data_IF_852994957952
#
_entry.id   IF_852994957952
#
_cell.length_a   1.000
_cell.length_b   1.000
_cell.length_c   1.000
_cell.angle_alpha   90.00
_cell.angle_beta   90.00
_cell.angle_gamma   90.00
#
_symmetry.space_group_name_H-M   'P 1'
#
loop_
_entity.id
_entity.type
_entity.pdbx_description
1 polymer ?
#
# COMPACT_ATOMS: atom_id res chain seq x y z
N UNK A 1 8.15 -41.58 -33.22
CA UNK A 1 7.97 -40.75 -33.62
C UNK A 1 6.54 -39.45 -32.59
N UNK A 2 7.39 -39.31 -31.71
CA UNK A 2 6.42 -38.26 -30.69
C UNK A 2 6.63 -37.16 -30.59
N UNK A 3 5.30 -36.33 -31.01
CA UNK A 3 5.44 -34.94 -30.82
C UNK A 3 5.50 -34.42 -29.52
N UNK A 4 6.43 -33.81 -28.88
CA UNK A 4 5.84 -32.98 -27.65
C UNK A 4 5.54 -31.74 -27.76
N UNK A 5 4.29 -31.29 -27.73
CA UNK A 5 3.63 -29.91 -27.66
C UNK A 5 4.13 -29.15 -26.48
N UNK A 6 5.10 -28.21 -26.32
CA UNK A 6 5.02 -27.06 -25.38
C UNK A 6 4.12 -26.18 -25.66
N UNK A 7 3.10 -26.58 -24.93
CA UNK A 7 2.10 -25.37 -24.17
C UNK A 7 2.48 -24.32 -23.67
N UNK A 8 2.93 -23.02 -24.42
CA UNK A 8 3.02 -21.88 -23.27
C UNK A 8 2.18 -21.64 -23.27
N UNK A 9 1.95 -21.45 -21.46
CA UNK A 9 0.77 -20.64 -21.05
C UNK A 9 1.00 -19.28 -21.01
N UNK A 10 0.53 -18.45 -22.02
CA UNK A 10 0.70 -17.15 -22.07
C UNK A 10 -0.40 -16.72 -20.92
N UNK A 11 0.20 -15.45 -19.79
CA UNK A 11 -0.18 -15.14 -18.58
C UNK A 11 -1.30 -14.07 -19.65
N UNK A 12 -2.38 -13.88 -19.69
CA UNK A 12 -2.91 -13.34 -20.73
C UNK A 12 -3.56 -12.18 -19.07
N UNK A 13 -2.79 -11.14 -19.31
CA UNK A 13 -3.30 -9.96 -18.37
C UNK A 13 -4.82 -9.44 -19.07
N UNK A 14 -5.26 -9.41 -18.26
CA UNK A 14 -6.96 -8.97 -18.71
C UNK A 14 -6.94 -7.46 -18.21
N UNK A 15 -6.70 -6.44 -19.48
CA UNK A 15 -6.81 -5.32 -19.05
C UNK A 15 -7.97 -4.87 -19.28
N UNK A 16 -9.09 -4.75 -18.30
CA UNK A 16 -10.28 -3.96 -19.04
C UNK A 16 -10.19 -2.87 -18.97
N UNK A 17 -10.07 -2.40 -20.32
CA UNK A 17 -10.49 -1.14 -20.72
C UNK A 17 -12.08 -0.61 -21.08
N UNK A 18 -12.22 0.21 -20.36
CA UNK A 18 -13.47 0.99 -20.50
C UNK A 18 -13.02 2.08 -21.05
N UNK A 19 -13.34 1.98 -22.23
CA UNK A 19 -13.67 3.52 -23.51
C UNK A 19 -14.48 4.55 -22.32
N UNK A 20 -13.57 5.99 -22.39
CA UNK A 20 -14.08 7.22 -21.51
C UNK A 20 -14.06 7.80 -22.77
N UNK A 21 -15.29 9.05 -22.90
CA UNK A 21 -15.71 9.83 -23.30
C UNK A 21 -15.46 10.67 -22.21
N UNK A 22 -13.94 11.37 -21.93
CA UNK A 22 -14.08 12.62 -21.27
C UNK A 22 -12.29 12.27 -20.24
N UNK A 23 -11.68 13.66 -20.19
CA UNK A 23 -10.59 13.29 -19.60
C UNK A 23 -10.06 13.16 -17.99
N UNK A 24 -11.16 12.49 -17.45
CA UNK A 24 -10.47 11.94 -16.15
C UNK A 24 -9.52 10.88 -16.25
N UNK A 25 -8.01 11.61 -15.59
CA UNK A 25 -7.28 10.49 -16.06
C UNK A 25 -7.52 9.11 -14.74
N UNK A 26 -7.85 7.92 -15.12
CA UNK A 26 -7.98 7.09 -14.37
C UNK A 26 -6.73 6.61 -13.15
N UNK A 27 -7.20 6.80 -11.80
CA UNK A 27 -6.28 6.25 -10.62
C UNK A 27 -5.66 4.80 -11.01
N UNK A 28 -4.47 4.59 -11.19
CA UNK A 28 -3.87 3.23 -11.28
C UNK A 28 -4.10 2.90 -9.72
N UNK A 29 -4.84 1.64 -9.51
CA UNK A 29 -4.46 0.96 -8.05
C UNK A 29 -4.00 -0.31 -8.07
N UNK A 30 -2.69 -0.19 -7.66
CA UNK A 30 -1.85 -1.54 -7.43
C UNK A 30 -2.50 -2.50 -6.08
N UNK A 31 -2.81 -3.49 -6.42
CA UNK A 31 -3.35 -4.38 -4.94
C UNK A 31 -2.28 -5.69 -4.93
N UNK A 32 -1.50 -5.57 -3.79
CA UNK A 32 -1.18 -6.80 -3.26
C UNK A 32 -1.99 -8.58 -3.07
N UNK A 33 -1.65 -8.99 -3.59
CA UNK A 33 -3.28 -10.23 -3.52
C UNK A 33 -2.16 -11.41 -2.56
N UNK A 34 -2.38 -11.35 -1.74
CA UNK A 34 -1.86 -12.37 -0.88
C UNK A 34 -1.74 -14.15 -0.88
N UNK A 35 -3.23 -14.43 -1.47
CA UNK A 35 -3.46 -15.76 -2.18
C UNK A 35 -2.49 -16.17 -3.23
N UNK A 36 -2.78 -15.48 -4.46
CA UNK A 36 -1.48 -15.42 -5.26
C UNK A 36 -0.24 -14.99 -5.19
N UNK A 37 0.42 -14.39 -4.28
CA UNK A 37 1.74 -13.85 -4.13
C UNK A 37 1.52 -12.64 -5.39
N UNK A 38 1.06 -12.11 -5.76
CA UNK A 38 1.20 -11.15 -7.20
C UNK A 38 0.84 -9.60 -6.86
N UNK A 39 0.91 -8.25 -7.61
CA UNK A 39 0.71 -7.30 -7.70
C UNK A 39 -0.31 -7.12 -8.84
N UNK A 40 -1.70 -7.27 -8.54
CA UNK A 40 -2.66 -6.77 -9.51
C UNK A 40 -3.03 -4.82 -10.10
N UNK A 41 -3.16 -4.81 -10.72
CA UNK A 41 -2.84 -3.26 -11.41
C UNK A 41 -4.60 -3.34 -12.12
N UNK A 42 -5.12 -2.53 -11.67
CA UNK A 42 -6.81 -1.54 -11.67
C UNK A 42 -6.58 0.10 -12.30
N UNK A 43 -7.58 0.61 -13.34
CA UNK A 43 -7.23 1.52 -13.26
C UNK A 43 -8.79 1.87 -13.43
N UNK A 44 -9.03 2.96 -12.45
CA UNK A 44 -10.49 3.13 -11.72
C UNK A 44 -10.78 4.68 -11.49
N UNK A 45 -12.08 4.82 -11.83
CA UNK A 45 -11.59 6.37 -11.28
C UNK A 45 -12.23 6.68 -10.33
N UNK A 46 -12.00 8.00 -9.36
CA UNK A 46 -12.36 7.77 -7.49
C UNK A 46 -13.53 7.40 -7.44
N UNK A 47 -14.87 7.65 -8.00
CA UNK A 47 -16.22 6.66 -7.74
C UNK A 47 -16.37 5.73 -7.86
N UNK A 48 -15.07 4.67 -8.40
CA UNK A 48 -15.36 3.69 -8.32
C UNK A 48 -14.95 2.35 -6.92
N UNK A 49 -15.70 1.56 -7.29
CA UNK A 49 -15.07 1.11 -5.71
C UNK A 49 -13.97 0.50 -5.63
N UNK A 50 -13.65 0.53 -4.33
CA UNK A 50 -12.09 -0.06 -3.88
C UNK A 50 -12.04 -1.82 -4.21
N UNK A 51 -11.08 -1.64 -5.72
CA UNK A 51 -10.95 -3.58 -5.61
C UNK A 51 -10.72 -4.64 -4.38
N UNK A 52 -11.62 -5.55 -4.16
CA UNK A 52 -12.02 -6.21 -3.41
C UNK A 52 -12.77 -5.95 -1.99
N UNK A 53 -13.28 -4.55 -2.08
CA UNK A 53 -14.54 -4.04 -0.90
C UNK A 53 -15.66 -4.47 -1.41
N UNK A 54 -16.32 -4.70 -0.75
CA UNK A 54 -18.30 -4.70 -0.85
C UNK A 54 -18.20 -3.55 -1.30
N UNK A 55 -19.22 -3.65 -2.91
CA UNK A 55 -19.70 -2.28 -3.39
C UNK A 55 -20.28 -1.39 -2.78
N UNK A 56 -19.80 -0.24 -3.31
CA UNK A 56 -20.02 0.85 -2.58
C UNK A 56 -19.63 1.22 -0.84
N UNK A 57 -19.11 0.53 -0.70
CA UNK A 57 -18.25 -0.01 1.11
C UNK A 57 -17.28 1.06 0.86
N UNK A 58 -16.41 1.40 0.16
CA UNK A 58 -15.40 2.45 0.40
C UNK A 58 -14.57 2.49 -1.39
N UNK A 59 -14.54 4.21 -1.77
CA UNK A 59 -14.62 4.52 -3.12
C UNK A 59 -13.30 4.64 -2.94
N UNK A 60 -12.55 4.17 -4.44
CA UNK A 60 -11.30 4.85 -4.90
C UNK A 60 -10.89 6.20 -4.10
N UNK A 61 -11.86 7.18 -4.44
CA UNK A 61 -11.48 8.46 -3.80
C UNK A 61 -11.32 8.71 -2.08
N UNK A 62 -12.36 7.88 -1.25
CA UNK A 62 -12.40 7.37 0.08
C UNK A 62 -10.47 7.05 0.38
N UNK A 63 -10.57 6.03 -0.63
CA UNK A 63 -8.95 5.41 0.14
C UNK A 63 -8.24 6.03 -0.45
N UNK A 64 -7.37 6.92 -1.27
CA UNK A 64 -6.97 8.01 -1.52
C UNK A 64 -6.97 9.02 -0.75
N UNK A 65 -7.78 9.67 -0.64
CA UNK A 65 -8.34 10.78 0.29
C UNK A 65 -7.28 11.77 0.27
N UNK A 66 -6.66 12.33 0.66
CA UNK A 66 -6.07 13.44 0.31
C UNK A 66 -4.56 13.50 -0.16
N UNK A 67 -4.14 12.46 -0.45
CA UNK A 67 -3.12 11.86 -1.58
C UNK A 67 -3.17 12.55 -3.22
N UNK A 68 -2.40 13.14 -3.80
CA UNK A 68 -2.61 13.46 -4.92
C UNK A 68 -1.94 12.80 -5.80
N UNK A 69 -1.46 11.30 -5.43
CA UNK A 69 -1.08 10.40 -6.71
C UNK A 69 -2.00 9.71 -7.51
N UNK A 70 -1.35 9.94 -8.51
CA UNK A 70 -2.31 8.95 -9.75
C UNK A 70 -2.18 7.63 -9.76
N UNK A 71 -1.14 6.89 -8.51
CA UNK A 71 -1.19 5.79 -8.38
C UNK A 71 -1.30 5.11 -6.60
N UNK A 72 -2.08 4.73 -6.11
CA UNK A 72 -2.30 4.20 -5.12
C UNK A 72 -1.88 2.71 -4.92
N UNK A 73 -1.71 2.14 -3.97
CA UNK A 73 -1.86 0.67 -3.60
C UNK A 73 -2.45 0.34 -2.03
N UNK A 74 -2.71 -1.07 -2.02
CA UNK A 74 -3.13 -1.81 -0.87
C UNK A 74 -3.13 -3.16 -1.03
N UNK A 75 -3.64 -3.99 -0.19
CA UNK A 75 -3.36 -5.62 -0.28
C UNK A 75 -4.81 -5.79 -0.29
N UNK A 76 -5.19 -7.03 -0.64
CA UNK A 76 -6.10 -7.56 -0.66
C UNK A 76 -6.99 -7.82 0.87
N UNK A 77 -6.13 -8.27 1.36
CA UNK A 77 -6.74 -8.83 2.66
C UNK A 77 -6.73 -7.40 3.57
N UNK A 78 -6.54 -6.37 3.34
CA UNK A 78 -7.07 -5.15 4.80
C UNK A 78 -8.48 -4.56 3.39
N UNK A 79 -8.79 -4.97 2.07
CA UNK A 79 -10.04 -4.76 2.03
C UNK A 79 -11.12 -6.05 2.54
N UNK A 80 -10.61 -7.45 2.77
CA UNK A 80 -11.60 -8.44 3.05
C UNK A 80 -11.55 -7.97 4.42
N UNK A 81 -10.46 -7.21 5.33
CA UNK A 81 -10.61 -6.90 6.69
C UNK A 81 -12.04 -5.86 6.68
N UNK A 82 -11.84 -5.24 5.76
CA UNK A 82 -12.84 -3.93 5.54
C UNK A 82 -13.79 -4.32 5.95
N UNK A 83 -14.43 -4.92 5.18
CA UNK A 83 -15.65 -5.75 4.51
C UNK A 83 -16.27 -6.46 5.66
N UNK A 84 -15.61 -7.25 6.37
CA UNK A 84 -16.36 -7.92 7.68
C UNK A 84 -16.14 -6.94 8.90
N UNK A 85 -15.81 -5.57 9.03
CA UNK A 85 -16.06 -4.24 9.94
C UNK A 85 -16.77 -4.17 9.50
N UNK A 86 -17.31 -3.55 8.30
CA UNK A 86 -18.43 -2.60 7.72
C UNK A 86 -19.70 -3.88 8.18
N UNK A 87 -20.03 -5.34 7.74
CA UNK A 87 -20.74 -5.90 8.30
C UNK A 87 -21.40 -5.74 9.41
N UNK A 88 -19.80 -6.16 10.17
CA UNK A 88 -20.34 -6.37 11.63
C UNK A 88 -21.01 -5.21 12.41
N UNK A 89 -20.48 -4.07 11.82
CA UNK A 89 -20.67 -2.43 11.81
C UNK A 89 -22.41 -1.91 11.52
N UNK A 90 -22.76 -2.50 10.36
CA UNK A 90 -23.98 -2.59 10.62
C UNK A 90 -24.25 -1.45 9.62
N UNK A 91 -23.52 -0.39 9.32
CA UNK A 91 -23.49 1.06 9.00
C UNK A 91 -22.36 1.75 8.68
N UNK A 92 -22.28 2.87 7.54
CA UNK A 92 -21.16 3.61 6.42
C UNK A 92 -20.53 3.79 8.22
N UNK A 93 -19.07 3.63 8.21
CA UNK A 93 -18.19 4.01 8.45
C UNK A 93 -17.07 5.15 7.49
N UNK A 94 -17.24 6.48 8.54
CA UNK A 94 -16.07 7.30 7.52
C UNK A 94 -14.26 6.83 7.31
N UNK A 95 -14.00 7.06 6.30
CA UNK A 95 -12.57 6.85 5.95
C UNK A 95 -12.64 8.09 6.06
N UNK A 96 -11.06 8.69 6.31
CA UNK A 96 -10.56 9.73 6.58
C UNK A 96 -8.80 9.96 6.13
N UNK A 97 -8.64 8.94 6.01
CA UNK A 97 -6.98 8.48 5.73
C UNK A 97 -6.73 6.68 5.80
N UNK A 98 -6.46 6.46 4.37
CA UNK A 98 -5.92 5.14 4.52
C UNK A 98 -4.95 4.82 3.21
N UNK A 99 -4.54 6.10 2.64
CA UNK A 99 -3.29 5.56 1.73
C UNK A 99 -2.44 7.62 1.56
N UNK A 100 -1.65 7.45 1.78
CA UNK A 100 0.11 8.46 1.52
C UNK A 100 1.11 7.73 0.93
N UNK A 101 1.53 8.72 -0.12
CA UNK A 101 2.87 8.12 -0.64
C UNK A 101 4.23 8.92 0.33
N UNK A 102 4.54 7.94 0.71
CA UNK A 102 5.87 8.62 1.71
C UNK A 102 6.76 9.87 1.25
N UNK A 103 6.71 10.62 -0.26
CA UNK A 103 7.21 11.45 -0.40
C UNK A 103 5.70 13.13 0.07
N UNK A 104 4.98 12.64 0.27
CA UNK A 104 4.05 13.46 0.70
C UNK A 104 3.90 13.44 1.89
N UNK A 105 4.55 12.86 2.95
CA UNK A 105 4.44 12.63 4.01
C UNK A 105 3.16 12.85 5.16
N UNK A 106 3.26 13.69 6.36
CA UNK A 106 1.99 13.75 6.99
C UNK A 106 1.47 12.45 7.98
N UNK A 107 2.68 11.25 7.99
CA UNK A 107 2.56 10.36 8.77
C UNK A 107 3.95 10.03 9.49
N UNK A 108 4.45 9.26 10.51
CA UNK A 108 5.44 8.54 10.89
C UNK A 108 6.69 7.88 9.57
N UNK A 109 7.44 7.76 9.97
CA UNK A 109 8.61 7.15 8.73
C UNK A 109 8.50 6.28 8.49
N UNK A 110 8.20 4.94 9.35
CA UNK A 110 7.48 4.00 8.58
C UNK A 110 5.80 3.21 8.60
N UNK A 111 5.04 4.59 8.66
CA UNK A 111 3.55 4.28 8.85
C UNK A 111 2.80 3.18 7.75
N UNK A 112 1.96 2.32 8.62
CA UNK A 112 1.22 1.96 7.76
C UNK A 112 0.34 2.00 6.54
N UNK A 113 0.13 3.77 6.49
CA UNK A 113 -0.36 4.22 5.46
C UNK A 113 0.02 4.79 4.48
N UNK A 114 1.55 4.44 4.30
CA UNK A 114 2.69 4.52 2.90
C UNK A 114 2.41 3.37 2.12
N UNK A 115 2.15 2.08 3.29
CA UNK A 115 1.92 0.64 2.69
C UNK A 115 0.93 0.54 1.96
N UNK A 116 -0.25 1.19 2.31
CA UNK A 116 -1.98 1.07 2.18
C UNK A 116 -2.10 0.07 2.65
N UNK A 117 -1.69 -0.09 3.84
CA UNK A 117 -2.19 -1.31 5.13
C UNK A 117 -2.90 -0.94 6.23
N UNK A 118 -3.09 0.11 6.29
CA UNK A 118 -3.56 1.02 7.52
C UNK A 118 -4.96 1.74 6.96
N UNK A 119 -5.81 2.38 7.61
CA UNK A 119 -6.84 3.14 8.00
C UNK A 119 -7.08 3.48 8.89
N UNK A 120 -7.54 5.35 8.99
CA UNK A 120 -7.68 6.10 10.01
C UNK A 120 -9.33 6.57 9.61
N UNK A 121 -10.45 6.06 10.77
CA UNK A 121 -11.51 6.04 10.24
C UNK A 121 -12.53 6.57 11.39
N UNK A 122 -13.62 6.97 11.51
CA UNK A 122 -14.89 7.22 12.38
C UNK A 122 -14.52 8.17 13.35
N UNK A 123 -13.44 9.40 12.45
CA UNK A 123 -13.56 10.76 13.12
C UNK A 123 -14.97 11.57 13.68
N UNK A 124 -16.01 11.15 13.09
CA UNK A 124 -17.52 11.97 13.32
C UNK A 124 -17.81 11.39 14.37
N UNK A 125 -17.62 10.14 14.92
CA UNK A 125 -18.50 9.02 16.01
C UNK A 125 -18.23 9.72 17.17
N UNK A 126 -19.43 9.65 18.09
CA UNK A 126 -18.88 9.20 19.24
C UNK A 126 -17.57 9.07 20.13
N UNK A 127 -17.49 9.28 21.55
CA UNK A 127 -16.21 8.22 21.93
C UNK A 127 -16.67 6.96 22.35
N UNK A 128 -18.06 7.06 22.77
CA UNK A 128 -18.11 5.39 22.70
C UNK A 128 -18.81 4.69 21.49
N UNK A 129 -19.00 4.82 20.29
CA UNK A 129 -18.99 4.28 19.12
C UNK A 129 -17.58 4.17 18.47
N UNK A 130 -16.71 4.72 18.81
CA UNK A 130 -15.26 4.19 18.62
C UNK A 130 -14.64 3.68 19.60
N UNK A 131 -15.21 3.28 20.49
CA UNK A 131 -14.79 2.31 21.61
C UNK A 131 -15.13 0.73 20.53
N UNK A 132 -16.72 0.84 20.91
CA UNK A 132 -17.42 -0.06 20.43
C UNK A 132 -16.90 -0.69 18.81
N UNK A 133 -16.15 0.42 17.96
CA UNK A 133 -15.54 -0.17 16.85
C UNK A 133 -14.69 -0.65 17.11
N UNK A 134 -13.53 -0.17 17.66
CA UNK A 134 -12.46 -1.19 18.47
C UNK A 134 -12.65 -2.14 18.67
N UNK A 135 -13.49 -2.50 19.28
CA UNK A 135 -13.56 -4.01 20.25
C UNK A 135 -14.14 -4.71 19.11
N UNK A 136 -14.85 -4.13 18.11
CA UNK A 136 -15.31 -4.86 16.90
C UNK A 136 -14.13 -5.83 15.97
N UNK A 137 -13.40 -4.62 15.87
CA UNK A 137 -11.91 -4.45 15.05
C UNK A 137 -11.00 -5.25 15.82
N UNK A 138 -11.28 -5.53 16.68
CA UNK A 138 -10.20 -6.48 17.45
C UNK A 138 -10.14 -7.75 17.92
N UNK A 139 -11.86 -8.29 18.08
CA UNK A 139 -12.68 -9.57 18.12
C UNK A 139 -12.74 -10.13 16.45
N UNK A 140 -13.02 -9.43 15.37
CA UNK A 140 -13.00 -10.03 13.63
C UNK A 140 -11.33 -10.88 13.57
N UNK A 141 -10.22 -9.99 14.72
CA UNK A 141 -9.21 -10.50 14.91
C UNK A 141 -8.46 -10.97 13.11
N UNK A 142 -8.69 -10.29 12.54
CA UNK A 142 -7.89 -10.02 10.98
C UNK A 142 -7.00 -8.80 10.99
N UNK A 143 -7.25 -7.80 11.62
CA UNK A 143 -6.53 -6.49 11.62
C UNK A 143 -5.02 -7.23 12.82
N UNK A 144 -3.72 -6.58 12.29
CA UNK A 144 -2.51 -6.95 12.84
C UNK A 144 -2.62 -5.97 13.88
N UNK A 145 -3.43 -4.77 14.00
CA UNK A 145 -2.98 -3.98 15.32
C UNK A 145 -4.34 -3.05 14.70
N UNK A 146 -5.07 -2.69 16.28
CA UNK A 146 -5.73 -2.18 16.47
C UNK A 146 -5.54 -0.94 17.53
N UNK A 147 -5.16 0.64 17.10
CA UNK A 147 -4.55 1.53 17.90
C UNK A 147 -5.46 1.78 19.31
N UNK A 148 -4.81 1.55 20.34
CA UNK A 148 -5.65 1.80 21.54
C UNK A 148 -6.00 3.32 21.78
N UNK A 149 -7.25 3.80 22.24
CA UNK A 149 -7.89 4.45 22.43
C UNK A 149 -7.31 6.16 22.85
N UNK A 150 -6.45 5.83 23.89
CA UNK A 150 -5.38 6.67 24.72
C UNK A 150 -4.36 7.54 23.68
N UNK A 151 -4.43 6.89 22.40
CA UNK A 151 -3.13 7.11 21.60
C UNK A 151 -3.76 7.71 20.17
N UNK A 152 -5.23 6.94 19.81
CA UNK A 152 -6.15 8.21 18.74
C UNK A 152 -7.46 7.88 19.12
N UNK A 153 -7.38 9.35 20.01
CA UNK A 153 -9.22 9.10 21.05
C UNK A 153 -9.81 10.17 19.96
N UNK A 154 -9.43 10.43 19.03
CA UNK A 154 -10.52 11.39 18.27
C UNK A 154 -10.71 10.60 16.80
N UNK A 155 -10.44 9.23 16.48
CA UNK A 155 -10.24 8.60 15.64
C UNK A 155 -10.37 7.17 15.92
N UNK A 156 -10.69 5.47 15.15
CA UNK A 156 -10.21 4.56 15.43
C UNK A 156 -8.93 4.11 14.03
N UNK A 157 -7.87 3.93 14.91
CA UNK A 157 -6.68 3.35 13.30
C UNK A 157 -6.39 1.93 13.55
N UNK A 158 -6.77 0.87 12.39
CA UNK A 158 -6.56 -0.02 11.95
C UNK A 158 -5.49 -0.57 11.14
N UNK A 159 -4.61 -1.56 11.47
CA UNK A 159 -3.83 -1.73 10.22
C UNK A 159 -4.01 -3.43 10.35
N UNK A 160 -3.14 -4.01 8.87
CA UNK A 160 -2.54 -4.85 8.49
C UNK A 160 -1.67 -5.00 8.09
N UNK A 161 -0.53 -4.47 8.85
CA UNK A 161 0.92 -4.53 8.46
C UNK A 161 1.52 -6.49 8.36
N UNK A 162 2.68 -6.30 7.57
CA UNK A 162 3.42 -7.40 7.36
C UNK A 162 3.82 -7.92 8.42
N UNK A 163 4.63 -9.01 9.31
CA UNK A 163 5.23 -9.20 10.54
C UNK A 163 6.44 -10.35 9.71
N UNK A 164 7.25 -10.50 10.49
CA UNK A 164 8.32 -9.44 11.55
C UNK A 164 9.09 -8.31 11.00
N UNK A 165 8.70 -7.27 11.29
CA UNK A 165 9.41 -6.20 10.89
C UNK A 165 10.69 -6.19 10.88
N UNK A 166 11.43 -5.49 10.00
CA UNK A 166 12.86 -5.53 10.17
C UNK A 166 13.50 -4.33 11.62
N UNK A 167 12.44 -3.43 12.09
CA UNK A 167 12.72 -2.64 13.32
C UNK A 167 11.82 -2.98 13.94
N UNK A 168 11.80 -2.60 15.23
CA UNK A 168 10.22 -2.73 16.21
C UNK A 168 9.90 -1.53 15.34
N UNK A 169 8.36 -1.77 15.37
CA UNK A 169 6.82 -1.86 14.65
C UNK A 169 7.43 -0.54 13.16
N UNK A 170 8.19 -0.87 12.26
CA UNK A 170 8.59 -0.47 11.36
C UNK A 170 8.02 -1.47 10.59
N UNK A 171 8.78 -1.38 8.59
CA UNK A 171 8.67 -2.27 7.62
C UNK A 171 9.42 -3.84 7.47
N UNK A 172 8.61 -4.23 6.77
CA UNK A 172 9.45 -5.46 7.21
C UNK A 172 10.63 -5.63 6.03
N UNK A 173 11.84 -6.55 6.41
CA UNK A 173 12.60 -6.85 5.40
C UNK A 173 12.05 -6.98 3.99
N UNK A 174 12.56 -6.34 2.95
CA UNK A 174 12.70 -6.86 1.53
C UNK A 174 13.83 -7.27 0.99
N UNK A 175 13.92 -7.79 -0.52
CA UNK A 175 15.21 -8.38 -0.77
C UNK A 175 14.83 -9.16 -2.18
N UNK A 176 15.25 -9.10 -2.81
CA UNK A 176 15.37 -10.09 -4.32
C UNK A 176 14.49 -11.57 -4.09
N UNK A 177 12.88 -11.08 -4.90
CA UNK A 177 12.08 -11.90 -4.91
C UNK A 177 11.28 -11.87 -4.21
N UNK A 178 11.01 -10.74 -3.36
CA UNK A 178 9.99 -9.84 -2.10
C UNK A 178 9.06 -9.49 -3.41
N UNK A 179 7.75 -9.87 -3.12
CA UNK A 179 6.77 -8.96 -3.92
C UNK A 179 5.50 -8.73 -2.62
N UNK A 180 5.47 -7.74 -2.66
CA UNK A 180 4.47 -7.00 -1.65
C UNK A 180 4.13 -5.07 -1.77
N UNK A 181 3.40 -4.33 -1.26
CA UNK A 181 3.50 -3.24 -1.01
C UNK A 181 4.61 -2.44 -0.45
N UNK A 182 5.26 -3.02 0.30
CA UNK A 182 6.73 -2.64 0.82
C UNK A 182 7.41 -2.46 -0.35
N UNK A 183 7.88 -3.34 -0.96
CA UNK A 183 8.39 -3.29 -2.53
C UNK A 183 7.90 -1.83 -3.28
N UNK A 184 6.71 -1.73 -3.27
CA UNK A 184 6.34 -0.43 -3.87
C UNK A 184 6.56 0.88 -3.26
N UNK A 185 6.93 0.82 -1.82
CA UNK A 185 7.29 1.85 -0.82
C UNK A 185 8.73 1.89 -1.36
N UNK A 186 9.17 0.98 -1.32
CA UNK A 186 10.97 1.19 -1.41
C UNK A 186 11.65 1.63 -3.29
N UNK A 187 10.69 0.92 -4.17
CA UNK A 187 10.76 1.39 -5.33
C UNK A 187 10.44 2.75 -5.52
N UNK A 188 9.28 3.13 -5.17
CA UNK A 188 8.89 4.91 -4.96
C UNK A 188 9.76 5.68 -4.47
N UNK A 189 10.63 5.61 -3.43
CA UNK A 189 11.05 5.93 -2.62
C UNK A 189 12.49 6.27 -3.24
N UNK A 190 13.28 4.93 -4.19
CA UNK A 190 14.34 4.76 -4.78
C UNK A 190 13.94 5.55 -6.01
N UNK A 191 13.19 5.66 -6.85
CA UNK A 191 12.71 6.38 -7.78
C UNK A 191 12.66 8.23 -7.55
N UNK A 192 12.21 8.70 -6.60
CA UNK A 192 11.90 10.30 -6.09
C UNK A 192 13.48 10.08 -5.61
N UNK A 193 14.50 9.42 -5.22
CA UNK A 193 15.76 9.90 -4.96
C UNK A 193 16.53 10.13 -6.35
N UNK A 194 16.25 9.57 -7.57
CA UNK A 194 16.78 9.70 -8.56
C UNK A 194 16.88 8.25 -9.09
N UNK A 195 17.38 7.34 -8.11
CA UNK A 195 17.46 5.86 -8.11
C UNK A 195 16.56 5.12 -9.73
N UNK A 196 16.84 5.38 -10.07
CA UNK A 196 16.07 5.03 -11.13
C UNK A 196 16.37 3.46 -11.61
N UNK A 197 15.05 2.57 -12.71
CA UNK A 197 15.41 1.42 -12.50
C UNK A 197 14.71 0.14 -11.74
N UNK A 198 14.19 0.84 -11.02
CA UNK A 198 13.48 0.02 -9.81
C UNK A 198 11.81 -0.65 -10.16
N UNK A 199 11.83 0.21 -11.46
CA UNK A 199 10.15 0.44 -11.72
C UNK A 199 9.20 1.04 -10.39
N UNK A 200 7.81 0.31 -10.84
CA UNK A 200 6.59 0.70 -9.74
C UNK A 200 5.72 -0.06 -9.95
N UNK A 201 6.13 -1.67 -9.53
CA UNK A 201 5.78 -2.59 -9.79
C UNK A 201 4.92 -3.40 -8.83
N UNK A 202 5.90 -3.08 -7.31
CA UNK A 202 5.98 -4.30 -6.42
C UNK A 202 6.36 -5.64 -6.24
N UNK A 203 7.53 -6.13 -7.22
CA UNK A 203 8.12 -6.76 -7.50
C UNK A 203 9.71 -6.68 -7.44
N UNK A 204 10.03 -7.48 -6.40
CA UNK A 204 11.78 -7.03 -6.09
C UNK A 204 12.43 -7.79 -6.90
N UNK A 205 12.35 -7.39 -8.28
CA UNK A 205 13.23 -7.73 -9.23
C UNK A 205 14.97 -6.99 -9.30
N UNK A 206 15.73 -7.75 -10.35
CA UNK A 206 17.46 -7.21 -10.37
C UNK A 206 17.33 -5.82 -10.42
N UNK A 207 16.35 -4.99 -11.07
CA UNK A 207 16.44 -3.56 -11.15
C UNK A 207 16.40 -2.54 -10.14
N UNK A 208 15.07 -3.52 -9.36
CA UNK A 208 14.91 -3.31 -8.04
C UNK A 208 15.98 -2.91 -7.01
N UNK A 209 17.03 -4.54 -6.96
CA UNK A 209 17.82 -4.79 -6.19
C UNK A 209 19.39 -4.07 -6.74
N UNK A 210 19.67 -3.42 -7.91
CA UNK A 210 20.47 -2.68 -8.45
C UNK A 210 20.26 -1.06 -7.77
N UNK A 211 19.17 -0.86 -8.33
CA UNK A 211 19.15 0.74 -7.37
C UNK A 211 18.86 1.03 -6.03
N UNK A 212 19.33 -0.29 -5.13
CA UNK A 212 18.83 -0.11 -3.69
C UNK A 212 20.53 0.11 -3.65
N UNK A 213 21.13 -1.06 -4.27
CA UNK A 213 22.85 -0.98 -3.51
C UNK A 213 22.99 0.02 -4.16
N UNK A 214 22.82 1.06 -5.41
CA UNK A 214 23.52 2.03 -5.40
C UNK A 214 23.21 3.43 -4.48
N UNK A 215 21.71 3.20 -4.24
CA UNK A 215 21.33 3.98 -2.96
C UNK A 215 22.35 3.35 -1.17
N UNK A 216 22.08 2.54 -0.89
CA UNK A 216 23.48 2.32 -0.10
C UNK A 216 24.62 2.40 -0.20
N UNK A 217 24.82 2.14 -1.24
CA UNK A 217 26.71 2.78 -1.31
C UNK A 217 26.76 4.14 -0.96
N UNK A 218 25.84 4.97 -2.00
CA UNK A 218 25.77 6.54 -2.13
C UNK A 218 25.66 7.38 0.00
N UNK A 219 25.09 6.28 0.45
CA UNK A 219 25.07 6.51 1.54
C UNK A 219 25.94 6.16 2.37
N UNK A 220 26.86 5.34 2.16
CA UNK A 220 28.11 4.88 3.18
C UNK A 220 27.26 3.24 3.82
N UNK A 221 25.70 3.15 3.32
CA UNK A 221 25.73 2.00 4.20
C UNK A 221 26.34 0.68 3.17
N UNK A 222 25.68 -0.91 3.90
CA UNK A 222 26.25 -1.85 3.14
C UNK A 222 25.56 -2.04 1.84
N UNK A 223 26.09 -2.39 1.01
CA UNK A 223 25.49 -2.20 -0.32
C UNK A 223 24.80 -4.16 -0.77
N UNK A 224 24.12 -4.58 0.34
CA UNK A 224 24.29 -6.21 0.19
C UNK A 224 22.78 -6.02 -0.72
N UNK A 225 21.58 -4.80 -1.07
CA UNK A 225 20.65 -5.12 -1.87
C UNK A 225 19.50 -5.78 -1.42
N UNK A 226 19.35 -5.60 0.30
CA UNK A 226 18.50 -5.54 1.38
C UNK A 226 17.92 -4.71 2.07
N UNK A 227 16.88 -4.69 1.98
CA UNK A 227 15.98 -2.97 2.92
C UNK A 227 15.57 -3.48 4.29
N UNK A 228 16.87 -3.79 5.10
CA UNK A 228 16.46 -4.08 6.26
C UNK A 228 16.21 -2.49 6.65
N UNK A 229 16.31 -2.99 8.76
CA UNK A 229 16.38 -1.57 9.40
C UNK A 229 17.23 -0.73 9.34
N UNK A 230 18.56 -0.60 9.16
CA UNK A 230 19.08 0.43 8.73
C UNK A 230 18.74 1.07 7.50
N UNK A 231 18.81 0.81 6.20
CA UNK A 231 17.98 1.15 4.77
C UNK A 231 16.63 1.74 5.17
N UNK A 232 16.04 1.32 6.16
CA UNK A 232 14.35 1.84 5.65
C UNK A 232 14.84 3.43 6.60
N UNK A 233 15.32 2.93 7.64
CA UNK A 233 15.18 4.32 8.67
C UNK A 233 16.33 5.28 7.30
N UNK A 234 17.18 5.29 7.10
CA UNK A 234 17.52 6.39 6.17
C UNK A 234 16.85 6.59 4.96
N UNK A 235 16.09 5.64 4.34
CA UNK A 235 15.11 6.20 2.92
C UNK A 235 14.07 6.86 3.56
N UNK A 236 13.27 6.76 4.66
CA UNK A 236 12.46 6.76 4.86
C UNK A 236 12.68 8.41 5.52
N UNK A 237 13.75 8.77 6.44
CA UNK A 237 14.01 9.88 6.44
C UNK A 237 14.47 10.76 5.84
N UNK A 238 14.65 10.44 4.93
CA UNK A 238 15.07 11.84 3.54
C UNK A 238 13.97 11.72 2.46
N UNK A 239 12.96 10.47 2.41
CA UNK A 239 12.15 10.77 1.86
C UNK A 239 10.69 11.17 1.84
N UNK A 240 10.24 11.16 3.50
CA UNK A 240 9.15 11.44 3.82
C UNK A 240 9.23 12.81 3.99
N UNK A 241 7.91 13.31 2.84
CA UNK A 241 7.55 14.96 2.90
C UNK A 241 8.24 15.64 1.92
N UNK A 242 9.42 15.03 1.45
CA UNK A 242 10.22 16.25 0.41
C UNK A 242 9.41 16.36 -0.64
N UNK A 243 8.19 15.84 -1.28
CA UNK A 243 7.41 16.40 -2.22
C UNK A 243 8.19 15.30 -3.91
N UNK A 244 7.06 14.82 -4.72
CA UNK A 244 7.95 14.28 -5.81
C UNK A 244 8.46 15.60 -6.62
N UNK A 245 9.70 15.20 -6.34
CA UNK A 245 10.80 15.26 -7.58
C UNK A 245 10.60 15.25 -9.10
N UNK A 246 9.84 14.11 -9.44
CA UNK A 246 9.37 13.75 -10.73
C UNK A 246 8.30 14.11 -11.03
N UNK A 247 8.09 14.68 -12.14
CA UNK A 247 6.36 15.03 -13.04
C UNK A 247 6.11 14.37 -13.88
N UNK A 248 6.97 13.07 -13.96
CA UNK A 248 6.91 11.90 -15.14
C UNK A 248 6.33 10.87 -14.98
N UNK A 249 6.28 10.56 -13.29
CA UNK A 249 5.39 9.53 -13.10
C UNK A 249 4.09 9.09 -13.35
N UNK A 250 3.81 8.76 -14.29
CA UNK A 250 2.55 8.17 -15.52
C UNK A 250 2.07 6.91 -15.05
#
# INVERSE_FOLDING_TARGET
>A
LINIFFTAVKFIHIIIIRNYKGVNMAIKVLVYNEDSNDIEAYYLEESDTMPYATEGSITVGEFRGSSNSPTIWTTKGLMECWNTLREQWGSPIEVRYAFKRLWEGGHGAQSQHYAGTAMDMAQSFSPEDRDELRIIAELIGCFVYVEPAYLTPTWVHVDRRLNPPACAAGYIMVREGSINTYVLILQDALNTLGFTGAGLDGVFGVGTKDALMAYQESRGLTPDGIAGCETWTYLTSEVRGMGSTDTTVL
#
